data_IF_469569545660
#
_entry.id   IF_469569545660
#
_cell.length_a   1.000
_cell.length_b   1.000
_cell.length_c   1.000
_cell.angle_alpha   90.00
_cell.angle_beta   90.00
_cell.angle_gamma   90.00
#
_symmetry.space_group_name_H-M   'P 1'
#
loop_
_entity.id
_entity.type
_entity.pdbx_description
1 polymer ?
#
# COMPACT_ATOMS: atom_id res chain seq x y z
N UNK A 1 -16.27 -24.32 -5.72
CA UNK A 1 -16.67 -23.17 -6.83
C UNK A 1 -16.75 -21.55 -6.68
N UNK A 2 -16.02 -20.70 -6.30
CA UNK A 2 -16.74 -19.53 -6.09
C UNK A 2 -16.58 -19.15 -7.58
N UNK A 3 -17.79 -18.43 -7.88
CA UNK A 3 -18.21 -18.60 -9.47
C UNK A 3 -17.26 -16.41 -9.06
N UNK A 4 -16.73 -16.04 -10.56
CA UNK A 4 -16.09 -14.89 -10.26
C UNK A 4 -17.03 -13.84 -10.49
N UNK A 5 -18.30 -13.65 -9.59
CA UNK A 5 -18.81 -12.48 -9.78
C UNK A 5 -18.25 -11.16 -9.12
N UNK A 6 -17.03 -10.40 -9.34
CA UNK A 6 -16.76 -9.63 -9.12
C UNK A 6 -16.25 -8.56 -9.95
N UNK A 7 -16.64 -7.44 -10.12
CA UNK A 7 -16.38 -6.47 -11.15
C UNK A 7 -14.67 -6.21 -11.59
N UNK A 8 -13.87 -6.27 -11.07
CA UNK A 8 -12.59 -6.59 -11.02
C UNK A 8 -11.87 -7.98 -11.82
N UNK A 9 -12.74 -9.17 -12.21
CA UNK A 9 -11.67 -10.16 -12.69
C UNK A 9 -10.50 -10.15 -13.24
N UNK A 10 -11.31 -9.06 -14.85
CA UNK A 10 -10.28 -9.11 -15.59
C UNK A 10 -8.85 -8.48 -15.29
N UNK A 11 -8.89 -7.42 -14.08
CA UNK A 11 -8.02 -7.11 -13.93
C UNK A 11 -6.81 -8.14 -12.98
N UNK A 12 -7.36 -8.91 -12.54
CA UNK A 12 -6.38 -10.11 -11.35
C UNK A 12 -6.06 -10.99 -12.83
N UNK A 13 -7.05 -11.59 -13.46
CA UNK A 13 -6.61 -12.54 -14.42
C UNK A 13 -5.76 -11.76 -15.36
N UNK A 14 -5.45 -10.11 -16.04
CA UNK A 14 -4.40 -10.06 -16.28
C UNK A 14 -2.85 -9.91 -15.98
N UNK A 15 -3.00 -9.83 -14.54
CA UNK A 15 -1.91 -9.64 -13.58
C UNK A 15 -0.83 -11.04 -13.69
N UNK A 16 -1.92 -12.09 -13.38
CA UNK A 16 -1.21 -13.47 -13.08
C UNK A 16 -1.58 -14.50 -14.03
N UNK A 17 -2.51 -14.05 -15.39
CA UNK A 17 -2.67 -15.38 -16.12
C UNK A 17 -1.55 -15.27 -17.17
N UNK A 18 -0.79 -16.64 -17.61
CA UNK A 18 -0.05 -17.32 -18.18
C UNK A 18 -0.40 -17.32 -19.24
N UNK A 19 -0.35 -16.74 -20.68
CA UNK A 19 -0.79 -17.28 -21.60
C UNK A 19 0.25 -18.37 -22.57
N UNK A 20 0.10 -19.53 -22.89
CA UNK A 20 0.85 -20.39 -23.44
C UNK A 20 0.59 -20.77 -24.90
N UNK A 21 -0.69 -20.52 -25.09
CA UNK A 21 -0.95 -21.03 -26.68
C UNK A 21 -1.21 -19.95 -26.92
N UNK A 22 -1.26 -19.88 -28.68
CA UNK A 22 -2.09 -18.12 -29.04
C UNK A 22 -2.67 -18.58 -30.43
N UNK A 23 -3.45 -18.80 -31.06
CA UNK A 23 -4.56 -18.88 -31.94
C UNK A 23 -4.24 -18.46 -32.86
N UNK A 24 -3.49 -17.66 -32.93
CA UNK A 24 -3.15 -16.53 -34.87
C UNK A 24 -1.66 -16.39 -34.71
N UNK A 25 -1.16 -16.28 -35.91
CA UNK A 25 0.10 -16.15 -36.31
C UNK A 25 0.91 -14.85 -36.19
N UNK A 26 -0.17 -14.45 -36.17
CA UNK A 26 0.73 -12.11 -36.03
C UNK A 26 1.25 -11.95 -34.86
N UNK A 27 1.92 -12.32 -34.76
CA UNK A 27 3.35 -12.49 -33.95
C UNK A 27 3.62 -11.07 -33.19
N UNK A 28 3.12 -10.13 -33.79
CA UNK A 28 4.31 -8.47 -33.90
C UNK A 28 3.33 -7.69 -32.61
N UNK A 29 2.21 -7.97 -32.16
CA UNK A 29 1.32 -6.70 -31.09
C UNK A 29 0.79 -7.47 -30.17
N UNK A 30 0.56 -8.81 -29.85
CA UNK A 30 -0.13 -9.59 -28.93
C UNK A 30 0.01 -9.77 -27.70
N UNK A 31 1.76 -9.70 -27.42
CA UNK A 31 2.21 -10.62 -26.30
C UNK A 31 2.12 -9.84 -25.28
N UNK A 32 0.69 -9.45 -24.33
CA UNK A 32 0.43 -9.11 -23.45
C UNK A 32 1.24 -9.96 -22.04
N UNK A 33 2.60 -10.05 -21.24
CA UNK A 33 3.17 -10.43 -20.85
C UNK A 33 2.33 -10.36 -19.37
N UNK A 34 1.97 -10.68 -18.22
CA UNK A 34 1.30 -11.07 -17.60
C UNK A 34 2.54 -9.81 -16.75
N UNK A 35 1.79 -9.33 -15.62
CA UNK A 35 3.01 -8.10 -14.77
C UNK A 35 3.49 -9.27 -13.52
N UNK A 36 2.78 -10.33 -13.31
CA UNK A 36 3.72 -11.47 -12.63
C UNK A 36 5.17 -11.51 -13.13
N UNK A 37 4.86 -12.35 -14.89
CA UNK A 37 6.03 -12.81 -15.26
C UNK A 37 7.04 -11.55 -15.92
N UNK A 38 6.26 -10.24 -16.46
CA UNK A 38 7.53 -9.12 -16.49
C UNK A 38 8.26 -8.74 -14.99
N UNK A 39 7.91 -8.86 -13.83
CA UNK A 39 8.63 -8.11 -12.47
C UNK A 39 9.06 -9.41 -12.00
N UNK A 40 9.25 -10.71 -12.69
CA UNK A 40 9.48 -11.93 -11.54
C UNK A 40 9.12 -11.93 -10.16
N UNK A 41 7.84 -11.72 -10.33
CA UNK A 41 7.18 -12.00 -8.77
C UNK A 41 6.84 -13.04 -8.92
N UNK A 42 7.01 -14.13 -7.59
CA UNK A 42 6.57 -15.24 -7.03
C UNK A 42 5.01 -15.02 -6.72
N UNK A 43 4.37 -16.04 -7.34
CA UNK A 43 2.63 -15.98 -7.40
C UNK A 43 2.33 -17.72 -7.42
N UNK A 44 1.29 -18.47 -7.18
CA UNK A 44 0.66 -19.24 -6.61
C UNK A 44 -0.95 -19.27 -6.68
N UNK A 45 -1.40 -20.15 -7.24
CA UNK A 45 -3.19 -20.23 -7.19
C UNK A 45 -3.49 -20.60 -5.69
N UNK A 46 -4.16 -19.79 -4.65
CA UNK A 46 -4.73 -20.30 -3.73
C UNK A 46 -5.92 -20.82 -3.91
N UNK A 47 -6.01 -22.22 -3.45
CA UNK A 47 -6.99 -23.13 -2.96
C UNK A 47 -8.01 -22.96 -2.19
N UNK A 48 -7.09 -21.62 -1.06
CA UNK A 48 -7.89 -21.25 0.51
C UNK A 48 -9.39 -20.81 0.35
N UNK A 49 -10.41 -21.61 0.56
CA UNK A 49 -11.83 -21.21 1.26
C UNK A 49 -11.55 -19.89 1.68
N UNK A 50 -12.36 -19.18 1.06
CA UNK A 50 -12.55 -17.16 2.20
C UNK A 50 -13.52 -18.08 3.61
N UNK A 51 -13.22 -18.60 4.56
CA UNK A 51 -13.89 -18.67 5.85
C UNK A 51 -13.55 -18.13 6.75
N UNK A 52 -15.58 -17.44 7.24
CA UNK A 52 -15.56 -16.30 8.01
C UNK A 52 -16.93 -15.76 8.02
N UNK A 53 -17.22 -14.74 9.11
CA UNK A 53 -18.46 -13.95 8.88
C UNK A 53 -18.17 -12.89 8.14
N UNK A 54 -18.87 -12.25 7.68
CA UNK A 54 -18.90 -11.00 6.58
C UNK A 54 -18.77 -9.69 8.18
N UNK A 55 -17.54 -9.03 7.47
CA UNK A 55 -17.71 -8.09 9.02
C UNK A 55 -18.45 -6.89 8.34
N UNK A 56 -19.20 -6.18 8.40
CA UNK A 56 -20.46 -5.56 7.84
C UNK A 56 -19.72 -4.04 8.78
N UNK A 57 -18.98 -4.01 9.46
CA UNK A 57 -18.59 -2.81 10.27
C UNK A 57 -17.26 -2.99 10.65
N UNK A 58 -16.53 -1.85 10.61
CA UNK A 58 -15.07 -2.03 11.18
C UNK A 58 -14.60 -1.07 11.87
N UNK A 59 -15.62 -0.17 11.95
CA UNK A 59 -15.39 1.30 13.38
C UNK A 59 -15.16 0.41 15.11
N UNK A 60 -14.94 -0.54 14.79
CA UNK A 60 -14.62 -0.93 16.23
C UNK A 60 -13.49 -1.94 16.19
N UNK A 61 -13.12 -2.49 15.23
CA UNK A 61 -11.41 -3.21 14.59
C UNK A 61 -9.91 -3.11 15.44
N UNK A 62 -10.18 -1.43 15.37
CA UNK A 62 -9.10 -0.34 15.46
C UNK A 62 -9.16 0.64 16.87
N UNK A 63 -8.25 0.36 17.83
CA UNK A 63 -8.12 1.53 18.55
C UNK A 63 -7.27 2.95 18.17
N UNK A 64 -7.94 3.52 17.90
CA UNK A 64 -7.11 5.08 17.55
C UNK A 64 -6.09 5.22 18.38
N UNK A 65 -4.54 5.17 17.57
CA UNK A 65 -3.87 5.67 18.29
C UNK A 65 -3.89 7.24 18.51
N UNK A 66 -3.35 7.28 20.40
CA UNK A 66 -2.95 7.89 21.30
C UNK A 66 -1.91 9.00 20.84
N UNK A 67 -1.13 10.12 20.54
CA UNK A 67 -0.42 10.50 20.36
C UNK A 67 0.11 11.90 21.51
N UNK A 68 0.78 12.61 22.06
CA UNK A 68 0.93 13.90 22.41
C UNK A 68 1.11 15.03 21.81
N UNK A 69 0.96 16.15 21.74
CA UNK A 69 1.23 17.01 20.65
C UNK A 69 2.64 17.49 21.06
N UNK A 70 3.16 17.67 19.65
CA UNK A 70 4.81 17.62 19.37
C UNK A 70 4.37 19.20 18.97
N UNK A 71 5.78 19.93 19.69
CA UNK A 71 6.19 21.33 19.15
C UNK A 71 7.13 21.34 17.96
N UNK A 72 7.52 20.36 17.52
CA UNK A 72 8.06 20.17 16.36
C UNK A 72 7.59 19.46 14.84
N UNK A 73 7.65 18.46 15.11
CA UNK A 73 7.35 17.66 13.94
C UNK A 73 6.35 16.24 14.39
N UNK A 74 5.75 15.93 13.78
CA UNK A 74 5.10 13.91 13.94
C UNK A 74 5.89 13.39 12.57
N UNK A 75 6.49 11.96 12.85
CA UNK A 75 6.60 11.33 12.01
C UNK A 75 6.53 10.03 11.93
N UNK A 76 6.10 9.52 10.98
CA UNK A 76 5.43 8.13 9.97
C UNK A 76 6.23 7.43 9.25
N UNK A 77 6.28 6.27 9.67
CA UNK A 77 6.92 4.95 9.09
C UNK A 77 6.46 5.16 7.75
N UNK A 78 6.67 4.24 6.61
CA UNK A 78 6.63 4.29 4.91
C UNK A 78 6.11 2.89 4.81
N UNK A 79 6.31 2.23 5.78
CA UNK A 79 6.23 0.52 5.35
C UNK A 79 4.50 -0.12 6.18
N UNK A 80 4.02 1.14 6.78
CA UNK A 80 2.04 0.77 6.91
C UNK A 80 1.44 0.67 5.06
N UNK A 81 1.27 -0.17 5.38
CA UNK A 81 0.13 -0.09 4.18
C UNK A 81 -0.89 1.02 3.80
N UNK A 82 -1.37 1.79 5.32
CA UNK A 82 -2.71 2.70 5.09
C UNK A 82 -1.90 3.88 5.15
N UNK A 83 -0.38 4.31 4.87
CA UNK A 83 0.24 5.28 5.00
C UNK A 83 -0.32 6.30 3.37
N UNK A 84 -0.87 5.78 2.02
CA UNK A 84 -1.38 6.51 0.57
C UNK A 84 -2.32 6.96 1.25
N UNK A 85 -3.36 6.59 2.45
CA UNK A 85 -4.65 7.29 3.10
C UNK A 85 -4.44 7.95 3.58
N UNK A 86 -3.53 8.18 4.58
CA UNK A 86 -2.84 8.96 5.69
C UNK A 86 -2.42 10.18 4.82
N UNK A 87 -1.73 10.19 3.79
CA UNK A 87 -0.86 11.30 2.87
C UNK A 87 -2.40 12.09 2.24
N UNK A 88 -3.19 11.33 1.38
CA UNK A 88 -4.52 11.86 0.71
C UNK A 88 -5.21 12.57 1.85
N UNK A 89 -5.58 12.48 3.13
CA UNK A 89 -6.34 12.75 4.03
C UNK A 89 -5.65 14.15 4.62
N UNK A 90 -3.90 13.94 4.73
CA UNK A 90 -3.89 15.53 5.05
C UNK A 90 -3.48 16.24 3.77
N UNK A 91 -3.17 15.78 2.61
CA UNK A 91 -2.90 16.77 1.18
C UNK A 91 -4.64 17.54 0.79
N UNK A 92 -5.67 16.84 1.61
CA UNK A 92 -7.17 17.04 1.40
C UNK A 92 -6.80 18.33 1.91
N UNK A 93 -6.39 18.10 3.41
CA UNK A 93 -6.58 19.28 4.75
C UNK A 93 -5.44 19.94 4.32
N UNK A 94 -4.99 20.46 2.89
CA UNK A 94 -4.06 21.41 2.73
C UNK A 94 -2.91 20.70 3.52
N UNK A 95 -2.52 20.21 4.50
CA UNK A 95 -0.98 20.18 5.10
C UNK A 95 0.01 19.63 4.60
N UNK A 96 0.98 20.37 4.20
CA UNK A 96 1.78 20.11 4.02
C UNK A 96 3.02 18.75 4.03
N UNK A 97 3.38 17.89 3.67
CA UNK A 97 4.06 16.41 4.28
C UNK A 97 5.32 16.85 2.87
N UNK A 98 6.36 16.58 4.06
CA UNK A 98 7.76 16.10 3.78
C UNK A 98 7.92 14.60 3.21
N UNK A 99 8.83 14.22 2.46
CA UNK A 99 9.47 12.76 3.16
C UNK A 99 10.92 12.23 3.06
N UNK A 100 11.74 11.60 3.62
CA UNK A 100 12.61 11.18 4.24
C UNK A 100 13.56 10.24 2.51
N UNK A 101 14.57 10.96 2.01
CA UNK A 101 15.50 10.30 1.05
C UNK A 101 16.49 9.33 1.37
N UNK A 102 16.97 9.56 2.86
CA UNK A 102 17.24 8.47 3.28
C UNK A 102 17.09 7.55 4.91
N UNK A 103 17.34 6.60 5.39
CA UNK A 103 17.19 6.48 6.45
C UNK A 103 17.61 7.27 7.62
N UNK A 104 16.86 7.70 9.09
CA UNK A 104 17.70 7.95 9.60
C UNK A 104 17.30 7.40 11.45
N UNK A 105 17.85 8.31 12.22
CA UNK A 105 17.66 7.75 13.93
C UNK A 105 17.13 9.24 14.18
N UNK A 106 16.26 9.70 15.33
CA UNK A 106 15.82 10.79 16.16
C UNK A 106 15.07 10.36 17.04
N UNK A 107 15.69 10.70 18.30
CA UNK A 107 14.55 10.62 19.69
C UNK A 107 13.37 11.26 19.60
N UNK A 108 12.21 10.67 19.63
CA UNK A 108 11.00 10.78 19.93
C UNK A 108 10.89 10.84 21.87
N UNK A 109 9.67 11.00 21.97
CA UNK A 109 9.09 11.22 23.40
C UNK A 109 9.16 10.04 24.32
N UNK A 110 9.01 8.48 22.95
CA UNK A 110 9.11 7.26 23.25
C UNK A 110 10.41 6.47 23.45
N UNK A 111 11.79 7.71 22.93
CA UNK A 111 13.11 7.28 22.90
C UNK A 111 13.57 7.00 21.32
N UNK A 112 14.77 6.91 21.40
CA UNK A 112 15.71 6.61 19.84
C UNK A 112 14.78 5.71 18.74
N UNK A 113 14.37 6.46 17.59
CA UNK A 113 13.87 5.70 16.94
C UNK A 113 14.22 5.52 15.74
N UNK A 114 14.03 4.32 14.48
CA UNK A 114 14.84 4.26 13.18
C UNK A 114 13.84 4.55 12.24
N UNK A 115 13.78 5.59 11.44
CA UNK A 115 12.88 5.43 10.28
C UNK A 115 13.40 5.24 8.52
N UNK A 116 12.69 4.36 8.00
CA UNK A 116 13.41 3.92 6.88
C UNK A 116 13.17 5.03 5.41
N UNK A 117 13.68 4.66 4.54
CA UNK A 117 13.33 5.29 3.12
C UNK A 117 11.63 5.60 3.17
N UNK A 118 11.55 6.93 2.46
CA UNK A 118 9.80 6.99 1.94
C UNK A 118 9.40 8.12 3.57
N UNK A 119 9.43 7.61 4.98
CA UNK A 119 9.26 8.24 6.02
C UNK A 119 8.67 9.46 6.34
N UNK A 120 7.05 9.50 6.36
CA UNK A 120 6.88 11.24 6.72
C UNK A 120 7.08 12.17 7.27
N UNK A 121 7.30 13.37 7.16
CA UNK A 121 7.51 14.38 8.40
C UNK A 121 6.27 15.64 7.86
N UNK A 122 6.02 15.92 9.22
CA UNK A 122 4.67 16.78 9.38
C UNK A 122 5.17 17.51 10.05
N UNK A 123 5.69 19.01 9.52
CA UNK A 123 6.13 19.81 10.35
C UNK A 123 4.80 20.67 11.10
N UNK A 124 4.68 20.82 12.37
CA UNK A 124 3.71 21.80 13.27
C UNK A 124 4.05 22.98 13.44
N UNK A 125 5.41 23.26 13.54
CA UNK A 125 5.65 24.79 12.98
C UNK A 125 6.64 25.05 11.99
N UNK A 126 6.76 25.08 10.82
CA UNK A 126 7.57 25.90 9.99
C UNK A 126 8.65 27.13 10.42
N UNK A 127 9.81 26.73 11.26
CA UNK A 127 10.63 27.70 11.59
C UNK A 127 11.30 28.30 10.23
N UNK A 128 10.73 29.33 10.16
CA UNK A 128 11.15 30.41 9.51
C UNK A 128 12.59 30.98 9.31
#
# INVERSE_FOLDING_TARGET
MCQPNKKNYRTVRSIFETNKEFNDSVFYDASSWSIANFYDINYTSSTRQMEGSSIENLDNLFKTNTFEESNYAYLINSVDYNVPAVINSLLSNQIKVSTAFKPFKINTSNGLKSFDYGSLVIAVSIQI
#
